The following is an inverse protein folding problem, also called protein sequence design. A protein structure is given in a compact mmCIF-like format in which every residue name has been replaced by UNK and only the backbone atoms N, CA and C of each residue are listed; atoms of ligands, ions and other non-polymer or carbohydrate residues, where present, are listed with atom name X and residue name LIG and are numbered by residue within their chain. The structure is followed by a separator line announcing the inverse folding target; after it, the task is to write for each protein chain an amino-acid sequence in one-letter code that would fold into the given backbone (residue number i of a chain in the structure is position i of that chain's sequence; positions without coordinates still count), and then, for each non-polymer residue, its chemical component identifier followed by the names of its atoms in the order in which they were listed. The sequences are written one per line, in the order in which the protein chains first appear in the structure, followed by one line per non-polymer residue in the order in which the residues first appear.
data_IF_240981281106
#
_entry.id   IF_240981281106
#
_cell.length_a   1.000
_cell.length_b   1.000
_cell.length_c   1.000
_cell.angle_alpha   90.00
_cell.angle_beta   90.00
_cell.angle_gamma   90.00
#
_symmetry.space_group_name_H-M   'P 1'
#
loop_
_entity.id
_entity.type
_entity.pdbx_description
1 polymer ?
#
# COMPACT_ATOMS: atom_id res chain seq x y z
N UNK A 1 -8.72 2.31 -8.58
CA UNK A 1 -7.97 3.62 -7.76
C UNK A 1 -7.44 3.74 -8.89
N UNK A 2 -7.18 5.20 -9.57
CA UNK A 2 -6.54 5.88 -10.31
C UNK A 2 -5.44 7.08 -9.16
N UNK A 3 -4.52 7.87 -9.80
CA UNK A 3 -3.89 8.82 -9.38
C UNK A 3 -3.20 10.02 -10.16
N UNK A 4 -3.73 11.01 -9.84
CA UNK A 4 -2.97 12.39 -10.53
C UNK A 4 -2.04 12.87 -9.05
N UNK A 5 -0.37 13.24 -9.61
CA UNK A 5 0.57 13.61 -9.16
C UNK A 5 0.38 15.29 -9.53
N UNK A 6 0.74 16.30 -8.44
CA UNK A 6 0.48 17.38 -8.97
C UNK A 6 1.47 17.78 -7.88
N UNK A 7 2.81 18.77 -9.21
CA UNK A 7 3.95 19.27 -8.68
C UNK A 7 4.94 18.72 -8.30
N UNK A 8 4.77 17.38 -7.86
CA UNK A 8 5.87 16.51 -7.65
C UNK A 8 6.40 15.21 -8.50
N UNK A 9 7.22 14.50 -7.78
CA UNK A 9 7.71 13.34 -8.91
C UNK A 9 7.37 12.53 -8.94
N UNK A 10 6.27 11.80 -10.02
CA UNK A 10 5.39 10.47 -10.25
C UNK A 10 6.05 9.81 -10.31
N UNK A 11 7.62 9.26 -10.76
CA UNK A 11 8.21 8.32 -11.06
C UNK A 11 8.53 7.98 -9.77
N UNK A 12 8.86 8.80 -8.00
CA UNK A 12 9.63 8.23 -7.45
C UNK A 12 7.76 8.08 -6.13
N UNK A 13 7.69 6.77 -5.77
CA UNK A 13 6.71 6.58 -4.94
C UNK A 13 7.00 7.30 -3.47
N UNK A 14 7.99 7.88 -3.29
CA UNK A 14 8.12 8.13 -2.03
C UNK A 14 7.86 9.74 -1.92
N UNK A 15 7.07 9.99 -2.96
CA UNK A 15 6.97 12.06 -3.38
C UNK A 15 5.51 12.08 -2.91
N UNK A 16 4.78 10.94 -3.60
CA UNK A 16 3.62 11.39 -3.01
C UNK A 16 2.93 10.18 -4.06
N UNK A 17 1.62 9.07 -3.80
CA UNK A 17 0.96 8.76 -4.05
C UNK A 17 -0.97 8.38 -3.40
N UNK A 18 -1.66 7.88 -4.11
CA UNK A 18 -2.69 7.13 -3.48
C UNK A 18 -2.52 6.06 -3.38
N UNK A 19 -3.23 5.79 -2.29
CA UNK A 19 -3.16 3.70 -1.94
C UNK A 19 -4.82 3.74 -1.84
N UNK A 20 -4.65 2.05 -1.70
CA UNK A 20 -5.74 1.33 -1.35
C UNK A 20 -4.91 0.39 -0.47
N UNK A 21 -5.36 0.39 0.52
CA UNK A 21 -4.53 0.06 2.10
C UNK A 21 -5.35 -1.48 2.73
N UNK A 22 -4.67 -2.44 2.84
CA UNK A 22 -5.22 -3.61 3.55
C UNK A 22 -4.59 -3.87 5.11
N UNK A 23 -5.32 -3.68 5.74
CA UNK A 23 -3.89 -3.03 7.52
C UNK A 23 -4.77 -3.87 8.59
N UNK A 24 -3.51 -4.60 9.30
CA UNK A 24 -4.19 -5.17 10.74
C UNK A 24 -3.28 -4.14 11.94
N UNK A 25 -4.28 -3.76 12.64
CA UNK A 25 -3.18 -1.94 12.80
C UNK A 25 -2.80 -3.13 15.08
N UNK A 26 -3.48 -4.43 14.72
CA UNK A 26 -2.50 -4.91 16.08
C UNK A 26 -1.16 -5.59 15.87
N UNK A 27 -0.72 -5.71 14.22
CA UNK A 27 0.45 -6.42 14.09
C UNK A 27 1.03 -5.44 13.46
N UNK A 28 0.84 -4.19 12.71
CA UNK A 28 1.78 -3.15 12.33
C UNK A 28 1.46 -3.80 10.90
N UNK A 29 1.11 -4.64 10.28
CA UNK A 29 1.05 -5.41 9.03
C UNK A 29 0.14 -4.53 7.96
N UNK A 30 0.74 -3.87 7.06
CA UNK A 30 -0.35 -2.88 5.62
C UNK A 30 0.45 -3.94 4.42
N UNK A 31 -0.92 -4.07 3.84
CA UNK A 31 -0.47 -4.66 2.78
C UNK A 31 -1.40 -3.51 1.55
N UNK A 32 -0.39 -2.95 0.47
CA UNK A 32 -1.03 -2.05 -0.47
C UNK A 32 -0.71 -1.47 -1.93
N UNK A 33 -2.17 -1.28 -2.35
CA UNK A 33 -1.54 -1.21 -4.03
C UNK A 33 -1.56 0.74 -3.85
N UNK A 34 -0.84 1.05 -4.54
CA UNK A 34 -0.20 2.25 -5.03
C UNK A 34 0.10 3.12 -5.88
N UNK A 35 -0.37 4.09 -6.47
CA UNK A 35 -0.54 4.20 -7.65
C UNK A 35 0.36 5.98 -7.72
N UNK A 36 0.76 6.49 -8.50
CA UNK A 36 0.93 7.89 -8.98
C UNK A 36 0.07 8.14 -10.55
N UNK A 37 0.61 9.51 -10.96
CA UNK A 37 0.51 9.82 -12.53
C UNK A 37 0.91 8.46 -13.53
N UNK A 38 2.19 7.80 -12.98
CA UNK A 38 3.04 6.97 -13.80
C UNK A 38 3.51 6.05 -13.46
N UNK A 39 3.08 5.03 -12.41
CA UNK A 39 3.45 3.92 -11.56
C UNK A 39 2.33 3.24 -11.03
N UNK A 40 2.50 1.97 -11.05
CA UNK A 40 2.06 1.24 -9.79
C UNK A 40 2.66 0.43 -8.89
N UNK A 41 2.38 0.26 -7.87
CA UNK A 41 3.44 -0.37 -6.89
C UNK A 41 2.27 -1.10 -5.99
N UNK A 42 3.13 -1.73 -4.88
CA UNK A 42 2.94 -2.71 -4.33
C UNK A 42 3.78 -1.86 -2.73
N UNK A 43 2.81 -1.52 -1.39
CA UNK A 43 3.97 -1.75 -0.07
C UNK A 43 3.53 -3.26 0.49
N UNK A 44 4.41 -4.03 1.07
CA UNK A 44 4.44 -4.94 2.04
C UNK A 44 5.66 -4.44 3.41
N UNK A 45 4.86 -3.87 4.24
CA UNK A 45 5.23 -3.30 5.59
C UNK A 45 4.88 -3.54 6.80
N UNK A 46 5.77 -3.43 7.66
CA UNK A 46 5.09 -3.54 9.32
C UNK A 46 5.47 -2.16 9.74
N UNK A 47 4.80 -1.93 9.85
CA UNK A 47 5.07 0.11 10.69
C UNK A 47 5.45 -0.36 12.29
N UNK A 48 6.33 0.72 11.76
CA UNK A 48 6.65 0.85 13.94
C UNK A 48 5.57 1.90 14.18
N UNK A 49 5.47 1.47 15.39
CA UNK A 49 4.08 1.70 16.24
C UNK A 49 4.63 1.81 17.51
N UNK A 50 5.46 2.88 18.43
CA UNK A 50 5.68 3.07 19.44
C UNK A 50 4.84 2.30 20.62
N UNK A 51 5.63 1.96 21.21
CA UNK A 51 5.02 1.02 22.66
C UNK A 51 4.62 -0.84 21.83
N UNK A 52 4.18 -0.73 20.85
CA UNK A 52 3.68 -2.03 20.27
C UNK A 52 3.93 -2.47 19.34
N UNK A 53 5.14 -1.92 18.04
CA UNK A 53 5.79 -2.98 17.38
C UNK A 53 7.34 -1.93 17.50
N UNK A 54 8.17 -2.55 17.96
CA UNK A 54 9.57 -2.38 17.80
C UNK A 54 10.08 -1.86 16.73
N UNK A 55 11.00 -1.12 16.41
CA UNK A 55 12.17 -0.61 15.39
C UNK A 55 12.71 -1.70 14.62
N UNK A 56 13.40 -2.55 15.12
CA UNK A 56 14.31 -3.65 14.64
C UNK A 56 13.27 -5.00 13.57
N UNK A 57 11.86 -4.62 13.97
CA UNK A 57 10.56 -5.78 13.42
C UNK A 57 10.17 -4.90 12.72
N UNK A 58 10.08 -3.40 12.16
CA UNK A 58 9.61 -2.45 11.42
C UNK A 58 10.44 -2.36 10.08
N UNK A 59 9.65 -2.76 8.89
CA UNK A 59 10.35 -2.58 7.88
C UNK A 59 9.04 -2.02 6.69
N UNK A 60 9.98 -1.31 5.45
CA UNK A 60 9.35 -1.33 4.12
C UNK A 60 9.29 -1.50 2.94
N UNK A 61 8.65 -1.77 2.36
CA UNK A 61 8.71 -2.76 0.98
C UNK A 61 8.34 -2.16 -0.09
N UNK A 62 9.23 -1.50 -0.97
CA UNK A 62 7.93 -0.51 -2.01
C UNK A 62 8.29 -1.77 -3.55
N UNK A 63 7.51 -2.04 -3.90
CA UNK A 63 7.71 -3.02 -5.18
C UNK A 63 7.01 -2.07 -6.21
N UNK A 64 7.57 -1.82 -7.18
CA UNK A 64 7.12 -1.73 -9.02
C UNK A 64 6.40 -2.80 -9.56
N UNK A 65 5.71 -2.58 -9.81
CA UNK A 65 4.51 -3.53 -10.65
C UNK A 65 4.25 -3.40 -11.70
N UNK A 66 3.90 -2.01 -12.65
CA UNK A 66 3.68 -1.77 -13.83
C UNK A 66 3.59 -0.18 -13.81
N UNK A 67 3.19 -0.02 -15.45
CA UNK A 67 3.19 1.77 -15.38
C UNK A 67 1.75 1.69 -15.85
N UNK A 68 0.97 3.24 -15.27
CA UNK A 68 -0.22 3.54 -15.56
C UNK A 68 -0.05 5.36 -16.06
N UNK A 69 -1.37 5.60 -16.48
CA UNK A 69 -1.17 6.89 -17.14
C UNK A 69 -2.17 7.97 -15.93
N UNK A 70 -1.87 9.51 -15.71
CA UNK A 70 -2.81 10.42 -14.92
C UNK A 70 -4.34 10.04 -14.99
N UNK A 71 -4.88 9.80 -14.07
CA UNK A 71 -6.06 9.31 -13.25
C UNK A 71 -6.73 8.41 -13.97
N UNK A 72 -6.06 7.23 -14.85
CA UNK A 72 -6.56 6.34 -15.33
C UNK A 72 -6.74 5.11 -14.06
N UNK A 73 -8.00 5.24 -14.14
CA UNK A 73 -8.72 3.59 -12.87
C UNK A 73 -8.32 2.68 -13.73
N UNK A 74 -7.50 1.73 -12.04
CA UNK A 74 -7.11 0.06 -12.33
C UNK A 74 -8.10 -0.52 -11.50
N UNK A 75 -7.92 -1.43 -11.42
CA UNK A 75 -8.67 -2.54 -10.83
C UNK A 75 -7.48 -3.14 -9.84
N UNK A 76 -7.97 -3.21 -8.31
CA UNK A 76 -6.85 -3.71 -7.43
C UNK A 76 -7.47 -4.67 -6.87
N UNK A 77 -6.89 -5.91 -6.41
CA UNK A 77 -7.39 -7.02 -5.28
C UNK A 77 -6.48 -7.29 -4.44
N UNK A 78 -6.33 -7.24 -3.45
CA UNK A 78 -5.30 -7.66 -2.43
C UNK A 78 -6.21 -9.24 -1.96
N UNK A 79 -5.83 -10.19 -1.26
CA UNK A 79 -6.32 -11.42 -0.95
C UNK A 79 -5.20 -11.98 0.51
N UNK A 80 -5.90 -12.29 1.30
CA UNK A 80 -4.79 -12.78 2.23
C UNK A 80 -5.40 -13.94 2.73
N UNK A 81 -4.55 -15.31 2.73
CA UNK A 81 -4.91 -16.55 2.59
C UNK A 81 -4.08 -17.50 4.26
N UNK A 82 -4.81 -17.17 5.30
CA UNK A 82 -4.02 -17.45 6.08
C UNK A 82 -3.89 -18.98 6.65
N UNK A 83 -4.34 -19.65 6.33
CA UNK A 83 -4.44 -21.15 6.20
C UNK A 83 -2.50 -21.25 5.22
N UNK A 84 -2.44 -20.54 4.02
CA UNK A 84 -0.93 -20.65 3.68
C UNK A 84 0.02 -19.63 4.01
N UNK A 85 -0.04 -18.87 4.73
CA UNK A 85 0.57 -17.52 5.54
C UNK A 85 0.77 -16.53 4.06
N UNK A 86 0.04 -16.75 3.28
CA UNK A 86 0.78 -15.66 2.19
C UNK A 86 -0.68 -14.76 1.53
N UNK A 87 0.20 -13.70 1.19
CA UNK A 87 -0.93 -12.29 0.23
C UNK A 87 -0.79 -11.99 -1.17
N UNK A 88 -1.49 -12.41 -1.61
CA UNK A 88 -1.99 -12.29 -3.11
C UNK A 88 -2.09 -11.08 -3.92
N UNK A 89 -1.82 -10.25 -4.47
CA UNK A 89 -1.96 -9.21 -4.98
C UNK A 89 -2.53 -9.38 -6.86
N UNK A 90 -3.44 -8.68 -7.04
CA UNK A 90 -3.82 -8.61 -8.55
C UNK A 90 -4.36 -6.79 -8.96
N UNK A 91 -3.83 -7.56 -10.30
CA UNK A 91 -3.61 -5.75 -11.02
C UNK A 91 -4.46 -6.58 -12.38
N UNK A 92 -5.85 -5.65 -12.85
CA UNK A 92 -6.79 -5.92 -13.47
C UNK A 92 -7.54 -7.04 -13.80
N UNK A 93 -7.43 -8.07 -12.60
CA UNK A 93 -7.73 -9.30 -12.70
C UNK A 93 -6.49 -10.57 -12.89
N UNK A 94 -5.48 -9.96 -13.40
CA UNK A 94 -4.36 -11.29 -13.30
C UNK A 94 -3.23 -10.62 -11.95
N UNK A 95 -2.55 -11.86 -11.27
CA UNK A 95 -2.04 -12.46 -10.50
C UNK A 95 -0.62 -11.43 -10.67
N UNK A 96 -0.19 -10.21 -10.06
CA UNK A 96 1.04 -9.58 -10.11
C UNK A 96 2.09 -10.01 -8.92
N UNK A 97 1.45 -10.42 -7.62
CA UNK A 97 2.80 -10.60 -6.59
C UNK A 97 1.87 -11.66 -5.60
N UNK A 98 3.03 -12.22 -5.17
CA UNK A 98 2.88 -12.94 -4.13
C UNK A 98 3.47 -13.12 -3.09
N UNK A 99 2.94 -12.05 -1.65
CA UNK A 99 4.02 -12.45 -0.53
C UNK A 99 3.86 -13.44 0.24
N UNK A 100 4.67 -14.44 0.86
CA UNK A 100 4.98 -15.46 2.01
C UNK A 100 5.55 -15.06 2.66
N UNK A 101 5.20 -15.67 3.71
CA UNK A 101 5.87 -16.20 4.87
C UNK A 101 5.66 -15.21 5.99
N UNK A 102 4.31 -14.22 6.00
CA UNK A 102 4.33 -13.24 6.35
C UNK A 102 4.85 -13.21 8.25
N UNK A 103 5.30 -12.36 8.71
CA UNK A 103 6.29 -13.16 9.76
C UNK A 103 5.22 -12.96 11.17
N UNK A 104 3.80 -12.53 10.77
CA UNK A 104 3.02 -12.62 12.58
C UNK A 104 1.65 -13.30 11.59
N UNK A 105 0.75 -13.62 12.59
CA UNK A 105 -0.49 -13.86 12.37
C UNK A 105 -1.43 -12.41 12.28
N UNK A 106 -2.53 -12.61 11.02
CA UNK A 106 -3.37 -11.53 11.39
C UNK A 106 -4.60 -11.98 11.87
N UNK A 107 -5.31 -11.08 12.43
CA UNK A 107 -6.72 -11.13 12.92
C UNK A 107 -7.37 -10.10 12.92
N UNK A 108 -7.21 -9.17 12.66
CA UNK A 108 -8.18 -8.43 11.74
C UNK A 108 -7.60 -7.61 10.63
N UNK A 109 -8.57 -7.31 9.61
CA UNK A 109 -8.11 -6.63 8.15
C UNK A 109 -9.02 -5.31 8.04
N UNK A 110 -8.46 -4.14 8.07
CA UNK A 110 -8.85 -3.23 8.12
C UNK A 110 -8.73 -2.79 6.32
N UNK A 111 -10.07 -1.61 5.70
CA UNK A 111 -9.37 -1.59 4.36
C UNK A 111 -9.58 0.37 4.82
N UNK A 112 -8.48 0.74 3.95
CA UNK A 112 -7.77 2.19 4.16
C UNK A 112 -8.08 2.90 2.44
N UNK A 113 -7.90 4.08 2.32
CA UNK A 113 -7.73 4.81 1.31
C UNK A 113 -7.09 6.30 1.90
N UNK A 114 -5.70 6.04 1.02
CA UNK A 114 -5.18 7.65 1.23
C UNK A 114 -4.34 8.73 -0.09
N UNK A 115 -4.34 9.76 0.23
CA UNK A 115 -3.29 10.55 -0.46
C UNK A 115 -1.72 10.39 0.78
N UNK A 116 -0.66 9.84 0.10
CA UNK A 116 0.21 9.96 1.62
C UNK A 116 1.57 10.03 0.71
N UNK A 117 2.75 10.92 1.40
CA UNK A 117 4.06 10.92 1.03
C UNK A 117 4.90 9.88 2.17
N UNK A 118 6.00 9.36 1.53
CA UNK A 118 6.50 8.43 1.92
C UNK A 118 8.29 8.73 2.46
N UNK A 119 8.97 9.91 2.78
CA UNK A 119 10.09 10.33 2.80
C UNK A 119 10.25 10.24 3.84
N UNK A 120 11.38 9.35 4.41
CA UNK A 120 11.92 8.92 5.67
C UNK A 120 12.35 10.23 6.37
N UNK A 121 12.26 10.88 7.75
CA UNK A 121 12.66 11.48 8.41
C UNK A 121 14.07 11.71 7.82
N UNK A 122 14.21 13.30 8.03
CA UNK A 122 16.18 13.48 7.55
C UNK A 122 16.34 14.26 8.95
N UNK A 123 17.24 14.03 10.06
CA UNK A 123 17.86 14.95 10.33
C UNK A 123 16.96 15.61 11.36
N UNK A 124 15.89 14.68 11.94
CA UNK A 124 15.24 15.09 12.81
C UNK A 124 13.80 16.13 12.12
N UNK A 125 13.67 16.05 10.76
CA UNK A 125 12.92 16.60 10.40
C UNK A 125 12.23 15.85 9.19
N UNK A 126 10.98 16.61 9.11
CA UNK A 126 9.93 15.87 7.72
C UNK A 126 10.84 16.58 6.44
N UNK A 127 10.67 16.02 5.45
CA UNK A 127 11.37 16.50 4.12
C UNK A 127 9.82 16.30 3.37
N UNK A 128 9.00 15.85 3.63
CA UNK A 128 8.06 14.94 3.02
C UNK A 128 7.21 15.90 2.39
N UNK A 129 6.88 17.24 2.35
CA UNK A 129 6.62 18.35 2.02
C UNK A 129 7.05 19.51 1.58
N UNK A 130 6.73 19.56 0.39
CA UNK A 130 7.69 20.89 -0.76
C UNK A 130 7.07 21.61 -1.87
N UNK A 131 5.08 21.61 -1.25
CA UNK A 131 5.05 22.08 -2.64
C UNK A 131 3.65 21.19 -3.44
N UNK A 132 4.31 19.89 -3.05
CA UNK A 132 3.39 18.88 -4.08
C UNK A 132 2.07 18.43 -3.74
N UNK A 133 1.42 18.02 -4.57
CA UNK A 133 0.09 17.42 -4.06
C UNK A 133 -0.64 16.49 -4.82
N UNK A 134 -1.50 16.09 -4.86
CA UNK A 134 -2.21 14.67 -5.64
C UNK A 134 -3.74 14.49 -5.59
N UNK A 135 -4.32 14.10 -6.34
CA UNK A 135 -5.16 13.52 -6.67
C UNK A 135 -6.05 11.84 -6.40
N UNK A 136 -6.63 11.53 -6.09
CA UNK A 136 -6.51 10.08 -5.44
C UNK A 136 -8.36 9.98 -6.37
N UNK A 137 -8.56 8.33 -7.43
CA UNK A 137 -9.69 8.53 -7.75
C UNK A 137 -10.68 6.79 -7.15
N UNK A 138 -11.35 6.92 -5.77
CA UNK A 138 -11.73 5.18 -5.42
C UNK A 138 -12.98 5.40 -5.79
N UNK A 139 -13.14 3.80 -6.63
CA UNK A 139 -14.55 3.37 -6.90
C UNK A 139 -14.56 2.25 -7.00
N UNK A 140 -16.21 1.49 -6.75
CA UNK A 140 -16.39 -0.10 -6.80
C UNK A 140 -15.80 -1.20 -5.66
N UNK A 141 -15.97 -0.69 -4.36
CA UNK A 141 -15.05 -1.14 -3.34
C UNK A 141 -15.98 -2.80 -3.25
N UNK A 142 -15.60 -3.79 -2.54
CA UNK A 142 -16.20 -5.23 -2.33
C UNK A 142 -15.10 -5.46 -1.07
N UNK A 143 -15.31 -5.90 -0.09
CA UNK A 143 -14.58 -7.34 0.68
C UNK A 143 -15.56 -8.20 0.95
N UNK A 144 -14.89 -9.49 0.60
CA UNK A 144 -15.27 -10.63 0.84
C UNK A 144 -14.84 -11.16 1.63
N UNK A 145 -15.88 -12.03 2.41
CA UNK A 145 -14.89 -13.05 3.58
C UNK A 145 -15.53 -14.36 3.08
N UNK A 146 -14.41 -15.02 2.95
CA UNK A 146 -14.32 -16.35 2.38
C UNK A 146 -14.08 -17.48 4.13
N UNK A 147 -15.40 -17.69 4.78
CA UNK A 147 -15.29 -18.62 5.80
C UNK A 147 -15.47 -20.01 5.42
N UNK A 148 -14.15 -20.53 5.02
CA UNK A 148 -13.67 -22.18 4.84
C UNK A 148 -14.02 -22.31 6.22
N UNK A 149 -15.29 -23.35 5.68
CA UNK A 149 -15.77 -24.06 7.31
C UNK A 149 -14.66 -25.14 7.20
#
# INVERSE_FOLDING_TARGET
MGAVTHNGNSLDFRDGFASFNVLDFNSGMVFDFITTSEKIGIIYERLFIPGLIPQEQAFTEIIEIDKTSAGKLQKFKIEYEKAKNQVSFYLNGEKVHIQKDIPVSLDTLNLGFGLITLKPIQNGRSVSLHGQGGTGIWQNFKILKFLRG
#
